data_IF_825857767103
#
_entry.id   IF_825857767103
#
_cell.length_a   1.000
_cell.length_b   1.000
_cell.length_c   1.000
_cell.angle_alpha   90.00
_cell.angle_beta   90.00
_cell.angle_gamma   90.00
#
_symmetry.space_group_name_H-M   'P 1'
#
loop_
_entity.id
_entity.type
_entity.pdbx_description
1 polymer ?
#
# COMPACT_ATOMS: atom_id res chain seq x y z
N UNK A 1 -31.48 -34.96 -14.34
CA UNK A 1 -30.22 -34.42 -14.46
C UNK A 1 -30.24 -33.00 -14.75
N UNK A 2 -31.23 -32.66 -13.97
CA UNK A 2 -30.74 -30.77 -13.03
C UNK A 2 -30.36 -30.37 -12.09
N UNK A 3 -30.03 -31.74 -11.52
CA UNK A 3 -28.60 -31.81 -9.75
C UNK A 3 -27.61 -31.54 -10.35
N UNK A 4 -27.19 -32.05 -11.21
CA UNK A 4 -25.59 -31.84 -11.42
C UNK A 4 -25.22 -30.66 -12.21
N UNK A 5 -25.88 -29.83 -12.96
CA UNK A 5 -25.59 -29.08 -13.90
C UNK A 5 -25.14 -27.43 -12.37
N UNK A 6 -26.25 -27.64 -11.76
CA UNK A 6 -26.08 -26.31 -11.01
C UNK A 6 -24.96 -26.82 -9.45
N UNK A 7 -24.62 -27.98 -9.41
CA UNK A 7 -23.69 -28.24 -8.54
C UNK A 7 -22.49 -27.87 -9.53
N UNK A 8 -22.40 -28.04 -10.78
CA UNK A 8 -21.16 -28.14 -11.41
C UNK A 8 -20.47 -26.28 -11.44
N UNK A 9 -21.54 -25.56 -11.92
CA UNK A 9 -21.55 -24.05 -11.75
C UNK A 9 -21.40 -23.35 -10.48
N UNK A 10 -21.71 -23.74 -9.41
CA UNK A 10 -21.51 -23.51 -7.73
C UNK A 10 -19.53 -23.62 -7.93
N UNK A 11 -19.21 -24.97 -8.20
CA UNK A 11 -17.81 -25.25 -7.88
C UNK A 11 -16.83 -24.47 -8.75
N UNK A 12 -17.17 -24.50 -10.14
CA UNK A 12 -16.38 -23.29 -10.95
C UNK A 12 -16.44 -21.82 -10.42
N UNK A 13 -17.15 -21.26 -10.02
CA UNK A 13 -17.19 -20.09 -9.23
C UNK A 13 -16.88 -19.93 -8.49
N UNK A 14 -16.57 -20.72 -7.38
CA UNK A 14 -16.01 -20.89 -6.12
C UNK A 14 -14.48 -21.08 -6.40
N UNK A 15 -13.59 -21.81 -7.55
CA UNK A 15 -12.80 -22.02 -7.77
C UNK A 15 -11.95 -20.56 -8.57
N UNK A 16 -12.66 -19.87 -9.52
CA UNK A 16 -12.38 -18.55 -10.16
C UNK A 16 -12.23 -17.86 -8.73
N UNK A 17 -13.10 -17.91 -7.74
CA UNK A 17 -13.20 -16.65 -6.84
C UNK A 17 -11.92 -17.03 -5.75
N UNK A 18 -11.84 -18.20 -5.85
CA UNK A 18 -10.45 -18.39 -4.91
C UNK A 18 -9.17 -18.14 -6.04
N UNK A 19 -8.74 -18.37 -7.02
CA UNK A 19 -7.91 -18.12 -8.20
C UNK A 19 -7.35 -16.78 -8.33
N UNK A 20 -8.89 -16.39 -8.71
CA UNK A 20 -8.60 -14.64 -8.66
C UNK A 20 -8.05 -13.98 -7.28
N UNK A 21 -8.57 -14.40 -5.99
CA UNK A 21 -8.10 -13.83 -4.83
C UNK A 21 -6.81 -13.89 -4.20
N UNK A 22 -6.55 -15.47 -4.75
CA UNK A 22 -4.61 -15.97 -4.68
C UNK A 22 -3.75 -15.29 -5.19
N UNK A 23 -3.86 -15.14 -6.65
CA UNK A 23 -3.03 -14.63 -7.53
C UNK A 23 -3.12 -13.11 -8.07
N UNK A 24 -3.89 -12.41 -7.53
CA UNK A 24 -3.67 -10.68 -6.87
C UNK A 24 -3.00 -10.46 -6.11
N UNK A 25 -3.51 -11.36 -4.86
CA UNK A 25 -2.64 -10.76 -3.56
C UNK A 25 -1.05 -11.50 -3.74
N UNK A 26 -0.82 -12.41 -4.12
CA UNK A 26 0.77 -12.40 -4.91
C UNK A 26 0.98 -11.24 -5.25
N UNK A 27 0.26 -11.06 -6.63
CA UNK A 27 0.76 -10.03 -7.29
C UNK A 27 1.04 -8.44 -6.51
N UNK A 28 -0.16 -8.03 -5.73
CA UNK A 28 -0.02 -7.61 -4.64
C UNK A 28 1.88 -7.49 -3.60
N UNK A 29 1.90 -8.66 -3.91
CA UNK A 29 3.19 -8.54 -2.74
C UNK A 29 4.13 -8.40 -3.43
N UNK A 30 4.37 -8.59 -4.96
CA UNK A 30 5.24 -8.45 -5.44
C UNK A 30 5.32 -7.34 -5.98
N UNK A 31 4.08 -6.34 -6.29
CA UNK A 31 4.37 -5.20 -6.95
C UNK A 31 4.44 -3.92 -5.67
N UNK A 32 3.90 -4.11 -4.63
CA UNK A 32 4.54 -3.20 -3.22
C UNK A 32 5.13 -4.04 -2.91
N UNK A 33 4.73 -5.19 -1.81
CA UNK A 33 5.69 -5.91 -1.26
C UNK A 33 7.55 -5.88 -1.70
N UNK A 34 7.74 -6.84 -2.79
CA UNK A 34 9.11 -6.53 -3.43
C UNK A 34 9.80 -5.07 -4.13
N UNK A 35 8.11 -4.72 -4.91
CA UNK A 35 8.84 -3.71 -5.67
C UNK A 35 8.83 -2.12 -4.93
N UNK A 36 7.89 -2.20 -3.72
CA UNK A 36 8.26 -0.76 -3.12
C UNK A 36 8.65 -0.75 -2.12
N UNK A 37 8.42 -1.72 -0.81
CA UNK A 37 8.80 -1.89 0.48
C UNK A 37 10.65 -2.77 0.79
N UNK A 38 10.82 -3.47 -0.15
CA UNK A 38 12.21 -4.25 -0.52
C UNK A 38 13.03 -2.88 -0.20
N UNK A 39 13.08 -2.06 -1.36
CA UNK A 39 14.23 -1.16 -1.25
C UNK A 39 14.31 -0.01 0.27
N UNK A 40 13.21 -0.10 0.59
CA UNK A 40 13.33 0.97 2.64
C UNK A 40 14.48 -0.25 3.23
N UNK A 41 14.17 -1.81 3.19
CA UNK A 41 14.82 -2.33 3.97
C UNK A 41 16.45 -2.61 3.37
N UNK A 42 16.79 -2.57 2.09
CA UNK A 42 18.04 -2.92 1.44
C UNK A 42 18.50 -1.81 1.53
N UNK A 43 18.01 -0.25 1.74
CA UNK A 43 18.91 0.60 1.66
C UNK A 43 20.46 0.99 2.26
N UNK A 44 20.18 1.10 3.42
CA UNK A 44 21.62 0.68 4.47
C UNK A 44 22.36 0.40 3.51
N UNK A 45 22.56 -0.73 3.40
CA UNK A 45 23.93 -1.81 2.43
C UNK A 45 23.78 -1.25 1.08
N UNK A 46 22.95 -0.65 0.38
CA UNK A 46 23.01 0.15 -0.95
C UNK A 46 23.83 1.45 -0.86
N UNK A 47 23.34 2.20 0.10
CA UNK A 47 23.84 3.87 0.78
C UNK A 47 26.06 3.36 0.17
N UNK A 48 25.82 2.74 1.65
CA UNK A 48 27.22 2.23 1.83
C UNK A 48 27.97 2.09 0.66
N UNK A 49 27.26 1.44 -0.09
CA UNK A 49 28.47 0.59 -1.44
C UNK A 49 27.73 1.85 -2.46
N UNK A 50 27.23 2.25 -2.95
CA UNK A 50 26.71 3.30 -4.05
C UNK A 50 26.69 5.03 -3.50
N UNK A 51 27.30 5.03 -1.96
CA UNK A 51 27.62 6.48 -1.76
C UNK A 51 26.65 7.85 -1.52
N UNK A 52 25.35 7.36 -1.98
CA UNK A 52 24.39 8.34 -1.97
C UNK A 52 23.67 8.58 -0.87
N UNK A 53 23.13 10.08 -0.31
CA UNK A 53 23.16 10.81 0.98
C UNK A 53 21.64 10.36 1.30
N UNK A 54 21.19 10.27 2.14
CA UNK A 54 19.82 10.33 2.82
C UNK A 54 18.58 11.22 2.09
N UNK A 55 19.42 12.44 1.31
CA UNK A 55 18.43 13.44 0.91
C UNK A 55 17.84 12.42 -1.07
N UNK A 56 18.86 11.97 -1.42
CA UNK A 56 18.61 10.74 -2.19
C UNK A 56 17.43 9.58 -2.14
N UNK A 57 18.21 9.13 -0.81
CA UNK A 57 16.51 8.36 -0.40
C UNK A 57 15.43 9.11 -0.64
N UNK A 58 15.51 10.56 -0.48
CA UNK A 58 13.85 11.14 -0.14
C UNK A 58 13.25 11.41 -2.03
N UNK A 59 14.55 11.78 -2.82
CA UNK A 59 13.81 11.94 -3.96
C UNK A 59 13.78 10.95 -4.53
N UNK A 60 14.44 9.30 -4.66
CA UNK A 60 13.93 8.35 -5.17
C UNK A 60 12.65 8.01 -4.83
N UNK A 61 12.98 8.10 -3.55
CA UNK A 61 11.27 7.25 -3.00
C UNK A 61 10.07 8.07 -3.44
N UNK A 62 10.07 9.28 -3.42
CA UNK A 62 9.56 10.56 -3.72
C UNK A 62 8.93 10.34 -5.35
N UNK A 63 10.28 10.48 -6.10
CA UNK A 63 9.84 10.03 -7.57
C UNK A 63 8.98 8.58 -7.86
N UNK A 64 9.49 7.86 -7.39
CA UNK A 64 8.49 5.91 -7.04
C UNK A 64 6.89 6.72 -6.74
N UNK A 65 7.39 7.40 -5.82
CA UNK A 65 5.28 7.21 -5.64
C UNK A 65 4.70 8.77 -6.68
N UNK A 66 5.75 10.00 -7.33
CA UNK A 66 5.11 10.44 -8.18
C UNK A 66 4.89 9.39 -9.29
N UNK A 67 6.01 8.42 -9.74
CA UNK A 67 5.32 7.56 -11.09
C UNK A 67 4.52 6.91 -10.43
N UNK A 68 4.34 6.63 -9.45
CA UNK A 68 2.92 5.34 -9.14
C UNK A 68 1.35 6.58 -9.52
N UNK A 69 1.51 7.73 -8.92
CA UNK A 69 0.40 8.88 -9.31
C UNK A 69 0.41 8.99 -10.54
N UNK A 70 1.33 9.64 -11.22
CA UNK A 70 1.35 9.32 -12.82
C UNK A 70 0.70 8.36 -13.32
N UNK A 71 0.83 6.78 -13.15
CA UNK A 71 1.07 5.77 -14.05
C UNK A 71 -0.27 5.70 -14.10
N UNK A 72 -1.03 6.07 -12.22
CA UNK A 72 -2.66 5.99 -12.13
C UNK A 72 -3.59 6.53 -12.65
N UNK A 73 -3.03 7.43 -13.05
CA UNK A 73 -3.85 8.40 -13.89
C UNK A 73 -3.83 8.21 -15.39
N UNK A 74 -3.09 7.47 -15.85
CA UNK A 74 -2.95 6.89 -17.34
C UNK A 74 -3.46 5.67 -17.37
N UNK A 75 -3.46 4.72 -16.33
CA UNK A 75 -4.09 3.30 -16.13
C UNK A 75 -5.67 3.31 -16.95
N UNK A 76 -6.25 3.87 -16.83
CA UNK A 76 -7.73 4.03 -17.87
C UNK A 76 -7.82 3.57 -19.28
N UNK A 77 -6.54 4.82 -19.90
CA UNK A 77 -6.29 4.43 -21.02
C UNK A 77 -5.63 3.17 -21.49
N UNK A 78 -4.79 3.06 -20.87
CA UNK A 78 -4.08 1.38 -20.92
C UNK A 78 -4.82 0.13 -20.85
N UNK A 79 -6.08 0.28 -19.84
CA UNK A 79 -7.08 -0.59 -19.89
C UNK A 79 -8.24 -0.57 -20.49
N UNK A 80 -8.44 0.43 -21.28
CA UNK A 80 -9.19 0.85 -22.86
C UNK A 80 -8.87 -0.04 -24.05
N UNK A 81 -7.37 0.17 -24.08
CA UNK A 81 -6.48 -0.58 -25.01
C UNK A 81 -6.29 -1.68 -25.14
N UNK A 82 -5.94 -2.62 -23.90
CA UNK A 82 -5.32 -3.69 -23.52
C UNK A 82 -6.35 -4.61 -23.05
N UNK A 83 -7.18 -3.99 -22.41
CA UNK A 83 -8.29 -5.13 -20.88
C UNK A 83 -7.39 -4.89 -19.69
N UNK A 84 -7.92 -5.09 -18.69
CA UNK A 84 -7.64 -5.25 -17.30
C UNK A 84 -6.62 -6.25 -17.40
N UNK A 85 -6.92 -7.82 -17.62
CA UNK A 85 -6.32 -8.59 -17.06
C UNK A 85 -4.32 -8.40 -18.02
N UNK A 86 -4.63 -8.42 -18.71
CA UNK A 86 -3.33 -8.04 -19.79
C UNK A 86 -2.15 -6.61 -18.96
N UNK A 87 -3.19 -5.48 -18.80
CA UNK A 87 -2.50 -4.92 -18.14
C UNK A 87 -2.18 -5.00 -16.73
N UNK A 88 -3.02 -5.79 -15.95
CA UNK A 88 -2.60 -6.63 -14.22
C UNK A 88 -0.88 -7.57 -14.99
N UNK A 89 -1.56 -7.97 -15.55
CA UNK A 89 -0.07 -9.48 -15.69
C UNK A 89 1.35 -8.88 -16.13
N UNK A 90 0.98 -7.67 -17.09
CA UNK A 90 2.32 -7.12 -17.65
C UNK A 90 3.13 -6.37 -17.00
N UNK A 91 2.06 -5.28 -15.71
CA UNK A 91 2.89 -4.49 -14.82
C UNK A 91 3.48 -5.83 -13.79
N UNK A 92 2.87 -6.46 -13.51
CA UNK A 92 3.70 -8.04 -12.61
C UNK A 92 5.04 -8.42 -13.26
N UNK A 93 4.75 -8.81 -14.64
CA UNK A 93 6.08 -8.80 -15.32
C UNK A 93 6.79 -7.75 -15.65
N UNK A 94 6.82 -6.80 -15.96
CA UNK A 94 8.11 -5.91 -15.92
C UNK A 94 8.10 -5.59 -14.21
N UNK A 95 7.56 -5.21 -12.71
CA UNK A 95 8.09 -5.45 -11.86
C UNK A 95 9.15 -6.20 -11.83
N UNK A 96 8.87 -7.68 -12.13
CA UNK A 96 10.15 -8.68 -11.97
C UNK A 96 11.57 -8.67 -12.47
N UNK A 97 11.13 -8.33 -13.95
CA UNK A 97 12.40 -7.53 -15.11
C UNK A 97 13.03 -6.03 -13.82
N UNK A 98 12.26 -5.38 -13.76
CA UNK A 98 12.78 -4.53 -12.75
C UNK A 98 13.49 -4.61 -11.66
N UNK A 99 12.86 -5.55 -10.76
CA UNK A 99 13.84 -6.36 -9.53
C UNK A 99 15.03 -7.28 -10.16
N UNK A 100 15.11 -7.17 -10.98
CA UNK A 100 16.20 -8.38 -11.59
C UNK A 100 17.03 -7.50 -12.19
N UNK A 101 16.90 -6.48 -12.52
CA UNK A 101 17.29 -4.90 -13.23
C UNK A 101 18.02 -4.10 -12.07
N UNK A 102 17.39 -4.20 -10.98
CA UNK A 102 17.68 -3.59 -9.78
C UNK A 102 18.83 -4.30 -9.45
N UNK A 103 19.11 -5.47 -9.14
CA UNK A 103 20.35 -6.06 -9.27
C UNK A 103 22.05 -5.75 -9.75
N UNK A 104 21.34 -4.64 -10.90
CA UNK A 104 22.80 -4.05 -11.75
C UNK A 104 23.00 -2.57 -11.71
N UNK A 105 22.46 -2.21 -10.78
CA UNK A 105 22.48 -0.41 -10.74
C UNK A 105 23.59 -0.16 -9.91
N UNK A 106 24.21 0.90 -10.71
CA UNK A 106 25.87 1.57 -10.20
C UNK A 106 25.49 2.66 -9.35
N UNK A 107 24.44 3.87 -9.91
CA UNK A 107 24.51 5.07 -9.55
C UNK A 107 22.93 5.47 -8.84
N UNK A 108 22.71 6.51 -8.46
CA UNK A 108 21.54 6.86 -7.86
C UNK A 108 20.54 7.21 -8.68
N UNK A 109 21.04 7.53 -10.11
CA UNK A 109 20.17 7.61 -11.24
C UNK A 109 18.84 7.03 -10.88
N UNK A 110 20.19 5.46 -11.90
CA UNK A 110 19.51 4.23 -12.17
C UNK A 110 18.93 3.33 -11.01
N UNK A 111 19.22 3.75 -9.79
CA UNK A 111 18.32 3.73 -8.61
C UNK A 111 16.58 4.51 -9.03
N UNK A 112 17.44 5.65 -8.91
CA UNK A 112 15.53 6.61 -8.92
C UNK A 112 14.89 5.95 -10.31
N UNK A 113 15.39 5.25 -11.63
CA UNK A 113 14.95 5.17 -12.53
C UNK A 113 13.96 3.89 -12.65
N UNK A 114 14.48 2.65 -11.82
CA UNK A 114 13.80 1.87 -11.51
C UNK A 114 12.78 1.30 -11.13
N UNK A 115 13.13 2.27 -9.53
CA UNK A 115 12.53 2.42 -7.82
C UNK A 115 10.96 3.34 -8.76
N UNK A 116 11.17 4.04 -9.56
CA UNK A 116 9.93 4.89 -10.28
C UNK A 116 9.08 4.13 -11.50
N UNK A 117 9.98 2.96 -11.89
CA UNK A 117 8.91 2.05 -12.51
C UNK A 117 8.66 0.96 -12.21
N UNK A 118 8.75 0.64 -10.74
CA UNK A 118 8.27 -0.07 -9.68
C UNK A 118 7.10 0.58 -9.45
N UNK A 119 7.16 1.95 -9.08
CA UNK A 119 6.12 2.59 -9.11
C UNK A 119 4.96 2.78 -9.77
N UNK A 120 5.14 2.84 -10.98
CA UNK A 120 4.29 2.81 -11.94
C UNK A 120 4.01 1.42 -12.02
N UNK A 121 4.11 0.57 -12.14
CA UNK A 121 4.17 -1.40 -11.92
C UNK A 121 3.05 -1.47 -11.00
N UNK A 122 3.14 -0.94 -9.55
CA UNK A 122 2.10 -1.02 -8.71
C UNK A 122 0.76 -0.44 -8.97
N UNK A 123 0.87 0.92 -9.87
CA UNK A 123 -0.51 1.30 -10.20
C UNK A 123 -0.81 0.81 -11.17
N UNK A 124 -0.05 0.12 -12.30
CA UNK A 124 -0.83 -0.95 -13.02
C UNK A 124 -1.52 -2.00 -13.04
N UNK A 125 -0.82 -2.21 -11.55
CA UNK A 125 -1.45 -3.92 -10.94
C UNK A 125 -2.76 -3.11 -10.13
N UNK A 126 -2.65 -2.11 -9.59
CA UNK A 126 -3.91 -1.72 -8.20
C UNK A 126 -5.31 -1.28 -8.62
N UNK A 127 -4.79 -0.81 -10.04
CA UNK A 127 -6.04 0.09 -10.09
C UNK A 127 -7.37 -0.07 -10.78
N UNK A 128 -6.66 -1.54 -11.97
CA UNK A 128 -7.42 -2.21 -12.69
C UNK A 128 -7.65 -3.21 -11.98
N UNK A 129 -7.21 -3.94 -10.85
CA UNK A 129 -7.31 -5.08 -10.22
C UNK A 129 -9.06 -4.50 -9.44
N UNK A 130 -9.70 -3.41 -9.00
CA UNK A 130 -11.11 -3.86 -8.28
C UNK A 130 -11.97 -4.01 -9.69
N UNK A 131 -11.73 -3.11 -10.59
CA UNK A 131 -12.54 -3.60 -12.00
C UNK A 131 -12.31 -4.84 -12.64
N UNK A 132 -11.27 -5.42 -12.29
CA UNK A 132 -11.39 -7.60 -12.49
C UNK A 132 -11.95 -7.81 -11.43
N UNK A 133 -12.02 -7.52 -10.87
CA UNK A 133 -12.72 -8.18 -9.78
C UNK A 133 -14.08 -8.32 -9.55
N UNK A 134 -14.17 -6.80 -9.39
CA UNK A 134 -16.01 -6.51 -10.18
C UNK A 134 -16.43 -6.90 -11.02
N UNK A 135 -15.70 -7.65 -12.21
CA UNK A 135 -16.20 -7.94 -13.27
C UNK A 135 -16.28 -10.29 -13.01
N UNK A 136 -15.18 -10.51 -12.51
CA UNK A 136 -15.32 -12.12 -12.61
C UNK A 136 -15.56 -12.65 -10.70
N UNK A 137 -15.43 -11.91 -9.73
CA UNK A 137 -16.32 -12.17 -8.32
C UNK A 137 -17.58 -11.90 -8.22
N UNK A 138 -18.35 -13.13 -7.60
CA UNK A 138 -19.90 -12.74 -7.09
C UNK A 138 -19.86 -11.81 -6.40
N UNK A 139 -21.17 -10.78 -6.07
CA UNK A 139 -21.03 -9.22 -5.70
C UNK A 139 -20.96 -9.54 -3.98
N UNK A 140 -21.21 -10.47 -3.47
CA UNK A 140 -21.40 -11.31 -1.65
C UNK A 140 -19.98 -11.37 -1.36
N UNK A 141 -18.96 -11.96 -2.61
CA UNK A 141 -17.45 -11.90 -2.20
C UNK A 141 -16.26 -10.77 -2.07
N UNK A 142 -16.96 -9.97 -2.92
CA UNK A 142 -16.30 -9.31 -3.97
C UNK A 142 -15.06 -8.34 -2.36
N UNK A 143 -16.03 -7.70 -1.34
CA UNK A 143 -15.28 -7.36 -0.10
C UNK A 143 -14.59 -7.75 0.49
N UNK A 144 -14.29 -9.16 1.06
CA UNK A 144 -13.38 -10.55 1.21
C UNK A 144 -12.47 -10.35 0.04
N UNK A 145 -12.23 -10.55 -0.89
CA UNK A 145 -11.06 -10.52 -2.04
C UNK A 145 -10.53 -9.06 -2.17
N UNK A 146 -11.01 -8.31 -1.90
CA UNK A 146 -10.61 -7.18 -2.19
C UNK A 146 -9.51 -6.93 -0.80
N UNK A 147 -9.99 -7.07 0.46
CA UNK A 147 -9.82 -7.34 1.55
C UNK A 147 -8.17 -8.24 1.66
N UNK A 148 -8.31 -9.88 1.30
CA UNK A 148 -7.75 -10.29 0.79
C UNK A 148 -6.20 -9.62 -0.25
N UNK A 149 -6.50 -9.23 -1.16
CA UNK A 149 -5.50 -8.82 -1.93
C UNK A 149 -5.04 -7.64 -1.67
N UNK A 150 -5.61 -6.61 -1.09
CA UNK A 150 -4.66 -5.25 0.21
C UNK A 150 -3.89 -6.17 0.84
N UNK A 151 -3.88 -7.20 1.66
CA UNK A 151 -3.15 -8.30 2.44
C UNK A 151 -1.93 -8.66 1.92
N UNK A 152 -1.89 -8.52 0.78
CA UNK A 152 -0.24 -8.87 0.09
C UNK A 152 0.79 -7.90 -0.12
N UNK A 153 0.37 -6.52 0.36
CA UNK A 153 1.16 -5.84 1.25
C UNK A 153 1.74 -6.09 2.15
N UNK A 154 1.33 -6.82 2.99
CA UNK A 154 1.52 -7.35 4.22
C UNK A 154 2.64 -8.78 4.38
N UNK A 155 1.89 -9.35 3.51
CA UNK A 155 3.29 -10.84 3.04
C UNK A 155 4.03 -10.38 2.41
N UNK A 156 4.27 -9.32 1.59
CA UNK A 156 5.15 -9.00 0.98
C UNK A 156 6.18 -8.33 1.76
N UNK A 157 5.55 -7.39 3.23
CA UNK A 157 6.92 -6.98 3.76
C UNK A 157 7.17 -8.31 5.03
N UNK A 158 6.49 -8.88 5.26
CA UNK A 158 6.81 -10.31 5.74
C UNK A 158 7.94 -11.00 5.20
N UNK A 159 7.54 -11.35 3.74
CA UNK A 159 8.57 -12.12 2.90
C UNK A 159 9.98 -11.58 2.80
N UNK A 160 10.02 -9.99 3.22
CA UNK A 160 11.01 -9.19 2.38
C UNK A 160 12.04 -9.21 3.80
N UNK A 161 11.44 -9.21 5.11
CA UNK A 161 12.20 -9.13 6.28
C UNK A 161 12.53 -10.53 6.61
N UNK A 162 12.19 -11.68 6.20
CA UNK A 162 12.53 -12.80 5.58
C UNK A 162 13.70 -13.10 5.13
N UNK A 163 13.70 -12.61 3.43
CA UNK A 163 14.45 -12.73 2.88
C UNK A 163 15.65 -11.88 3.21
N UNK A 164 15.77 -10.77 3.70
CA UNK A 164 16.92 -10.00 4.38
C UNK A 164 17.60 -10.36 5.30
N UNK A 165 16.74 -10.91 6.43
CA UNK A 165 17.27 -11.54 7.74
C UNK A 165 18.21 -12.46 7.37
N UNK A 166 18.09 -13.51 6.20
CA UNK A 166 18.34 -14.64 5.96
C UNK A 166 19.75 -14.50 5.00
N UNK A 167 19.36 -13.94 4.02
CA UNK A 167 20.65 -13.50 2.82
C UNK A 167 21.31 -12.74 3.04
N UNK A 168 21.59 -11.24 3.23
CA UNK A 168 21.97 -10.73 3.44
C UNK A 168 23.12 -10.61 4.40
N UNK A 169 23.15 -11.22 5.62
CA UNK A 169 24.25 -11.50 6.32
C UNK A 169 25.40 -12.12 5.30
N UNK A 170 25.06 -13.33 4.67
CA UNK A 170 25.78 -14.23 3.98
C UNK A 170 26.13 -13.69 2.77
N UNK A 171 25.31 -12.76 1.98
CA UNK A 171 25.81 -12.51 0.71
C UNK A 171 25.49 -10.83 0.34
N UNK A 172 25.39 -10.54 -0.67
CA UNK A 172 25.61 -8.86 -1.21
C UNK A 172 24.04 -8.59 -1.66
N UNK A 173 23.76 -7.26 -1.09
CA UNK A 173 22.60 -6.85 -1.67
C UNK A 173 22.14 -7.15 -3.12
N UNK A 174 22.56 -7.07 -3.77
CA UNK A 174 22.82 -7.55 -5.40
C UNK A 174 22.01 -9.20 -5.14
N UNK A 175 22.25 -9.51 -4.70
CA UNK A 175 21.25 -11.29 -4.14
C UNK A 175 20.39 -11.22 -3.89
N UNK A 176 19.74 -10.49 -3.30
CA UNK A 176 18.55 -9.91 -2.91
C UNK A 176 17.59 -9.35 -3.13
N UNK A 177 17.81 -8.59 -4.66
CA UNK A 177 17.31 -8.23 -5.97
C UNK A 177 16.96 -9.43 -6.90
N UNK A 178 18.11 -10.40 -7.07
CA UNK A 178 17.91 -11.12 -7.66
C UNK A 178 16.70 -12.24 -7.58
N UNK A 179 16.91 -12.87 -6.19
CA UNK A 179 16.06 -13.83 -4.94
C UNK A 179 14.66 -12.83 -5.85
N UNK A 180 14.56 -11.95 -5.70
CA UNK A 180 13.25 -11.04 -5.42
C UNK A 180 12.43 -11.00 -6.72
N UNK A 181 13.59 -10.98 -7.82
CA UNK A 181 13.06 -10.61 -9.31
C UNK A 181 12.95 -12.06 -9.75
N UNK A 182 13.32 -13.26 -9.33
CA UNK A 182 13.50 -14.59 -9.78
C UNK A 182 12.33 -15.13 -9.31
N UNK A 183 11.96 -14.84 -8.04
CA UNK A 183 10.24 -15.36 -7.05
C UNK A 183 9.52 -14.73 -7.96
N UNK A 184 9.44 -13.50 -8.22
CA UNK A 184 8.87 -11.93 -8.74
C UNK A 184 8.15 -12.71 -9.91
N UNK A 185 9.19 -13.03 -10.62
CA UNK A 185 8.96 -13.95 -12.23
C UNK A 185 7.87 -15.44 -12.34
N UNK A 186 8.30 -16.24 -11.57
CA UNK A 186 7.85 -17.26 -11.06
C UNK A 186 6.47 -17.30 -11.13
N UNK A 187 5.75 -16.04 -9.60
CA UNK A 187 4.88 -15.90 -9.59
C UNK A 187 4.05 -14.80 -10.42
N UNK A 188 4.49 -14.14 -11.09
CA UNK A 188 4.35 -13.48 -12.98
C UNK A 188 3.51 -14.38 -13.56
N UNK A 189 4.36 -15.61 -14.09
CA UNK A 189 3.82 -16.84 -15.01
C UNK A 189 2.75 -17.84 -14.37
N UNK A 190 3.28 -18.04 -13.48
CA UNK A 190 2.00 -19.46 -12.36
C UNK A 190 0.77 -18.20 -12.36
N UNK A 191 0.99 -16.60 -11.84
CA UNK A 191 -0.93 -16.62 -11.76
C UNK A 191 -1.02 -16.25 -13.15
N UNK A 192 -0.41 -16.31 -14.04
CA UNK A 192 -0.70 -15.36 -15.71
C UNK A 192 -1.38 -17.47 -16.36
N UNK A 193 -0.82 -17.95 -16.06
CA UNK A 193 -1.21 -19.25 -16.02
C UNK A 193 -2.66 -20.13 -15.39
N UNK A 194 -2.56 -19.61 -14.09
CA UNK A 194 -3.73 -19.64 -13.42
C UNK A 194 -4.92 -19.22 -13.55
N UNK A 195 -4.88 -17.51 -13.79
CA UNK A 195 -6.13 -16.83 -14.63
C UNK A 195 -6.22 -17.54 -16.01
N UNK A 196 -5.22 -17.86 -16.85
CA UNK A 196 -5.79 -18.04 -18.06
C UNK A 196 -6.61 -19.51 -18.02
N UNK A 197 -6.46 -20.23 -17.05
CA UNK A 197 -7.13 -21.46 -16.52
C UNK A 197 -8.12 -21.54 -15.82
N UNK A 198 -8.55 -20.87 -14.85
CA UNK A 198 -9.30 -20.74 -14.13
C UNK A 198 -10.10 -18.94 -14.08
N UNK A 199 -9.96 -18.21 -14.22
CA UNK A 199 -10.59 -17.18 -14.68
C UNK A 199 -10.26 -15.86 -15.71
N UNK A 200 -10.60 -16.27 -17.36
CA UNK A 200 -10.11 -16.13 -18.38
C UNK A 200 -10.79 -15.22 -18.65
N UNK A 201 -12.13 -14.87 -17.88
CA UNK A 201 -13.05 -13.42 -18.03
C UNK A 201 -12.14 -12.85 -17.90
N UNK A 202 -11.13 -12.34 -17.08
CA UNK A 202 -9.78 -11.54 -16.37
C UNK A 202 -9.36 -10.62 -17.44
N UNK A 203 -9.52 -11.16 -18.45
CA UNK A 203 -8.69 -11.41 -20.02
C UNK A 203 -9.94 -10.50 -20.94
N UNK A 204 -11.03 -10.83 -20.65
CA UNK A 204 -11.91 -10.61 -22.02
C UNK A 204 -12.46 -9.14 -21.69
N UNK A 205 -12.21 -8.31 -23.25
CA UNK A 205 -12.52 -7.31 -23.27
C UNK A 205 -13.93 -6.64 -23.33
N UNK A 206 -14.59 -6.75 -22.02
CA UNK A 206 -15.46 -6.01 -22.17
C UNK A 206 -15.47 -4.55 -21.86
N UNK A 207 -15.98 -3.84 -22.54
CA UNK A 207 -15.93 -2.48 -22.75
C UNK A 207 -16.49 -1.93 -21.29
N UNK A 208 -15.82 -1.04 -21.12
CA UNK A 208 -15.65 -0.45 -19.38
C UNK A 208 -17.69 -0.30 -19.69
N UNK A 209 -18.23 -0.62 -18.95
CA UNK A 209 -20.05 -0.41 -19.21
C UNK A 209 -19.49 1.02 -18.15
N UNK A 210 -19.38 2.06 -19.17
CA UNK A 210 -19.28 3.66 -18.90
C UNK A 210 -20.22 3.68 -18.02
N UNK A 211 -20.20 3.86 -16.73
CA UNK A 211 -20.60 4.34 -15.54
C UNK A 211 -21.39 5.34 -16.18
N UNK A 212 -22.50 5.25 -16.64
CA UNK A 212 -23.00 6.82 -17.37
C UNK A 212 -22.97 7.75 -16.05
N UNK A 213 -22.09 8.41 -16.13
CA UNK A 213 -21.76 9.69 -15.01
C UNK A 213 -23.10 10.24 -15.99
N UNK A 214 -24.41 10.22 -15.14
CA UNK A 214 -25.33 11.23 -15.03
C UNK A 214 -24.64 12.46 -14.55
N UNK A 215 -23.95 13.64 -15.34
CA UNK A 215 -23.63 14.87 -15.04
C UNK A 215 -24.37 15.46 -14.64
N UNK A 216 -24.51 15.15 -13.27
CA UNK A 216 -25.06 15.93 -12.44
C UNK A 216 -24.95 17.56 -13.01
N UNK A 217 -25.35 18.42 -13.62
CA UNK A 217 -25.03 19.81 -14.17
C UNK A 217 -25.03 20.70 -12.87
N UNK A 218 -24.64 20.43 -11.88
CA UNK A 218 -24.68 20.68 -10.33
C UNK A 218 -23.07 21.23 -10.20
N UNK A 219 -22.53 22.53 -9.79
CA UNK A 219 -21.31 22.98 -9.86
C UNK A 219 -20.36 22.49 -9.67
N UNK A 220 -19.05 22.97 -10.25
CA UNK A 220 -17.51 22.29 -10.18
C UNK A 220 -17.17 22.23 -9.14
N UNK A 221 -17.75 22.64 -7.79
CA UNK A 221 -16.88 22.49 -6.22
C UNK A 221 -17.59 22.01 -5.39
N UNK A 222 -19.43 20.89 -5.44
CA UNK A 222 -19.77 20.91 -4.83
C UNK A 222 -19.41 19.19 -3.93
N UNK A 223 -18.12 19.09 -4.31
CA UNK A 223 -17.49 17.90 -3.56
C UNK A 223 -16.60 18.46 -2.80
N UNK A 224 -16.49 19.73 -2.71
CA UNK A 224 -15.19 20.51 -1.57
C UNK A 224 -16.21 20.80 -0.66
N UNK A 225 -16.66 19.93 0.99
CA UNK A 225 -17.12 19.99 1.60
C UNK A 225 -16.13 19.58 2.67
N UNK A 226 -16.92 20.18 4.20
CA UNK A 226 -15.46 20.28 5.38
C UNK A 226 -15.62 18.82 5.83
N UNK A 227 -16.36 17.69 5.92
CA UNK A 227 -15.55 16.62 6.09
C UNK A 227 -14.92 16.10 4.98
N UNK A 228 -15.08 16.25 3.38
CA UNK A 228 -14.19 15.40 2.18
C UNK A 228 -13.05 16.42 2.89
N UNK A 229 -12.91 17.56 2.74
CA UNK A 229 -11.67 17.90 3.00
C UNK A 229 -10.95 17.81 4.29
N UNK A 230 -11.42 16.88 5.23
CA UNK A 230 -11.11 16.44 6.27
C UNK A 230 -10.43 15.57 5.95
N UNK A 231 -10.81 14.17 5.13
CA UNK A 231 -10.59 13.27 4.59
C UNK A 231 -9.45 13.04 3.94
N UNK A 232 -9.24 14.22 3.39
CA UNK A 232 -7.86 14.55 2.16
C UNK A 232 -6.83 15.11 2.77
N UNK A 233 -6.57 15.68 3.84
CA UNK A 233 -6.19 16.09 5.06
C UNK A 233 -5.23 15.09 5.86
N UNK A 234 -6.32 14.33 6.18
CA UNK A 234 -5.96 13.40 6.78
C UNK A 234 -5.13 11.47 6.46
N UNK A 235 -5.29 11.78 4.86
CA UNK A 235 -4.43 10.95 3.71
C UNK A 235 -3.11 11.93 3.67
N UNK A 236 -3.05 13.10 3.22
CA UNK A 236 -2.35 13.78 3.82
C UNK A 236 -1.16 13.79 4.38
N UNK A 237 -1.47 13.79 5.56
CA UNK A 237 -0.79 13.59 7.02
C UNK A 237 -0.15 11.72 7.17
N UNK A 238 -1.33 10.97 6.61
CA UNK A 238 -0.91 9.81 6.71
C UNK A 238 0.27 9.30 5.89
N UNK A 239 0.31 9.97 4.45
CA UNK A 239 1.09 9.89 3.60
C UNK A 239 3.03 10.39 4.24
N UNK A 240 2.39 11.79 4.58
CA UNK A 240 3.29 12.72 5.04
C UNK A 240 3.94 11.98 6.40
N UNK A 241 3.62 10.94 7.36
CA UNK A 241 3.88 10.77 8.42
C UNK A 241 4.21 9.11 8.11
N UNK A 242 3.55 8.21 7.55
CA UNK A 242 4.11 6.62 7.16
C UNK A 242 5.26 6.50 5.47
N UNK A 243 5.13 7.29 5.11
CA UNK A 243 6.26 7.31 4.26
C UNK A 243 7.90 7.22 4.51
N UNK A 244 7.98 8.54 5.48
CA UNK A 244 9.13 8.83 5.65
C UNK A 244 9.30 7.88 6.51
N UNK A 245 8.77 7.22 7.97
CA UNK A 245 8.77 6.06 8.58
C UNK A 245 9.40 4.93 8.23
N UNK A 246 8.81 4.72 6.81
CA UNK A 246 9.09 3.39 6.48
C UNK A 246 9.89 3.46 5.90
N UNK A 247 10.81 4.56 4.95
CA UNK A 247 11.86 4.43 4.15
C UNK A 247 12.71 4.36 4.72
N UNK A 248 13.32 5.57 6.24
CA UNK A 248 14.16 5.85 7.10
C UNK A 248 14.80 5.16 8.03
N UNK A 249 13.24 3.82 8.41
CA UNK A 249 13.95 2.91 9.53
C UNK A 249 14.61 2.56 9.81
N UNK A 250 14.97 1.55 8.50
CA UNK A 250 16.14 0.66 8.31
C UNK A 250 17.42 1.56 8.06
N UNK A 251 17.83 2.91 7.85
CA UNK A 251 19.18 3.26 7.72
C UNK A 251 19.20 3.99 9.01
N UNK A 252 17.71 4.52 9.93
CA UNK A 252 17.95 4.68 11.10
C UNK A 252 18.37 3.61 12.35
N UNK A 253 17.77 2.74 12.25
CA UNK A 253 18.15 1.17 12.81
C UNK A 253 19.90 0.94 12.50
N UNK A 254 20.50 0.73 11.63
CA UNK A 254 21.20 0.39 10.95
C UNK A 254 22.65 1.52 11.31
N UNK A 255 22.10 2.43 10.68
CA UNK A 255 23.75 3.62 10.69
C UNK A 255 23.65 4.61 11.90
N UNK A 256 22.56 5.18 12.87
CA UNK A 256 22.50 5.88 14.04
C UNK A 256 22.48 4.91 15.26
N UNK A 257 21.79 3.72 15.07
CA UNK A 257 21.83 2.76 16.19
C UNK A 257 22.41 1.64 15.98
N UNK A 258 23.08 1.25 15.02
CA UNK A 258 23.86 0.34 15.28
C UNK A 258 23.16 -1.32 15.21
N UNK A 259 21.98 -1.09 14.67
CA UNK A 259 21.54 -2.81 14.89
C UNK A 259 21.71 -3.52 13.90
N UNK A 260 21.95 -4.88 14.18
CA UNK A 260 22.16 -5.80 12.84
C UNK A 260 21.16 -6.11 11.68
N UNK A 261 21.48 -6.15 10.96
CA UNK A 261 20.54 -6.51 9.64
C UNK A 261 19.71 -7.28 9.89
N UNK A 262 19.55 -8.16 10.47
CA UNK A 262 19.01 -9.51 11.33
C UNK A 262 17.93 -8.64 11.89
N UNK A 263 18.49 -8.03 12.75
CA UNK A 263 17.22 -6.98 13.75
C UNK A 263 16.20 -6.44 13.19
N UNK A 264 17.14 -5.75 11.86
CA UNK A 264 16.32 -4.69 10.99
C UNK A 264 15.07 -6.00 9.98
N UNK A 265 15.78 -7.04 9.68
CA UNK A 265 14.44 -7.81 9.15
C UNK A 265 13.58 -8.50 9.80
N UNK A 266 13.57 -8.82 11.41
CA UNK A 266 13.02 -9.20 12.08
C UNK A 266 11.91 -7.69 12.84
N UNK A 267 12.19 -6.42 12.92
CA UNK A 267 11.33 -5.86 13.08
C UNK A 267 10.59 -5.62 11.44
N UNK A 268 10.70 -5.90 10.50
CA UNK A 268 9.86 -5.77 9.14
C UNK A 268 9.25 -6.92 8.86
N UNK A 269 9.75 -7.91 9.20
CA UNK A 269 8.38 -9.58 9.33
C UNK A 269 7.18 -8.94 10.73
N UNK A 270 7.70 -8.44 11.37
CA UNK A 270 6.60 -7.79 13.06
C UNK A 270 5.86 -7.31 12.26
N UNK A 271 6.17 -6.28 11.34
CA UNK A 271 4.97 -5.21 10.98
C UNK A 271 4.36 -5.98 10.01
N UNK A 272 4.55 -6.98 8.86
CA UNK A 272 4.34 -7.80 8.11
C UNK A 272 3.17 -8.62 8.86
N UNK A 273 3.61 -9.58 10.05
CA UNK A 273 2.69 -10.37 10.51
C UNK A 273 1.42 -9.56 11.18
N UNK A 274 1.81 -8.62 11.99
CA UNK A 274 0.81 -7.60 12.54
C UNK A 274 -0.28 -7.10 11.45
N UNK A 275 0.33 -7.15 10.40
CA UNK A 275 -0.21 -6.16 9.19
C UNK A 275 -1.33 -7.38 8.71
N UNK A 276 -0.85 -8.61 8.59
CA UNK A 276 -2.08 -9.34 8.40
C UNK A 276 -3.34 -9.32 8.90
N UNK A 277 -3.50 -9.04 10.02
CA UNK A 277 -4.34 -8.99 11.13
C UNK A 277 -5.14 -7.61 11.27
N UNK A 278 -4.34 -6.83 11.29
CA UNK A 278 -4.52 -5.35 11.52
C UNK A 278 -5.87 -4.83 10.69
N UNK A 279 -5.98 -4.81 9.19
CA UNK A 279 -7.06 -4.34 8.91
C UNK A 279 -7.87 -4.93 9.23
N UNK A 280 -8.17 -6.19 9.50
CA UNK A 280 -9.27 -7.31 9.86
C UNK A 280 -10.08 -6.94 11.24
N UNK A 281 -9.05 -6.61 12.18
CA UNK A 281 -9.33 -6.24 13.66
C UNK A 281 -9.27 -4.97 13.47
N UNK A 282 -9.22 -3.41 12.47
CA UNK A 282 -9.68 -2.88 12.66
C UNK A 282 -11.17 -2.36 12.46
N UNK A 283 -11.71 -2.45 11.27
CA UNK A 283 -13.25 -3.10 10.84
C UNK A 283 -13.59 -3.65 11.93
N UNK A 284 -13.33 -4.73 12.34
CA UNK A 284 -14.59 -5.38 13.85
C UNK A 284 -14.38 -4.32 14.61
N UNK A 285 -13.51 -3.74 15.26
CA UNK A 285 -13.35 -2.36 16.08
C UNK A 285 -14.13 -1.36 15.58
N UNK A 286 -14.41 -1.08 14.16
CA UNK A 286 -14.83 0.26 13.47
C UNK A 286 -16.72 -0.02 13.34
N UNK A 287 -16.57 -1.25 12.99
CA UNK A 287 -18.23 -1.58 13.56
C UNK A 287 -18.85 -1.38 14.68
N UNK A 288 -17.94 -1.91 16.11
CA UNK A 288 -18.48 -1.59 17.56
C UNK A 288 -18.64 -0.31 17.72
N UNK A 289 -17.09 0.32 18.02
CA UNK A 289 -16.75 1.72 18.56
C UNK A 289 -17.22 3.10 17.03
N UNK A 290 -17.18 2.62 15.75
CA UNK A 290 -16.98 3.56 14.67
C UNK A 290 -16.10 4.12 14.68
N UNK A 291 -15.87 4.19 13.07
CA UNK A 291 -14.68 4.46 12.08
C UNK A 291 -13.88 5.76 12.97
N UNK A 292 -14.46 6.36 13.21
CA UNK A 292 -13.86 8.09 13.93
C UNK A 292 -13.10 7.12 14.89
N UNK A 293 -13.01 6.57 16.21
CA UNK A 293 -12.29 6.00 17.53
C UNK A 293 -11.58 5.06 16.94
N UNK A 294 -12.19 4.50 15.66
CA UNK A 294 -11.18 3.20 15.13
C UNK A 294 -9.50 3.99 14.60
N UNK A 295 -10.01 5.23 13.89
CA UNK A 295 -9.12 6.35 13.04
C UNK A 295 -7.86 6.81 14.35
N UNK A 296 -8.46 7.36 15.25
CA UNK A 296 -8.29 7.77 16.32
C UNK A 296 -7.00 7.04 17.21
N UNK A 297 -7.81 5.72 17.59
CA UNK A 297 -6.66 4.86 18.08
C UNK A 297 -5.48 4.48 17.22
N UNK A 298 -5.66 4.37 15.70
CA UNK A 298 -4.25 3.95 14.68
C UNK A 298 -3.75 4.91 14.51
N UNK A 299 -4.18 6.38 14.81
CA UNK A 299 -3.54 7.50 14.45
C UNK A 299 -2.29 7.18 16.02
N UNK A 300 -3.00 7.13 17.05
CA UNK A 300 -2.39 7.12 18.27
C UNK A 300 -1.43 6.06 18.57
N UNK A 301 -1.68 4.63 17.57
CA UNK A 301 -0.16 3.93 18.10
C UNK A 301 0.63 4.22 16.49
N UNK A 302 0.42 4.93 15.84
CA UNK A 302 1.16 5.79 14.65
C UNK A 302 2.33 6.81 15.17
N UNK A 303 1.45 6.98 16.25
CA UNK A 303 2.13 8.15 17.36
C UNK A 303 3.10 7.68 18.19
N UNK A 304 2.56 6.44 18.44
CA UNK A 304 3.52 5.62 19.87
C UNK A 304 4.54 5.03 19.11
N UNK A 305 4.35 4.72 18.02
CA UNK A 305 5.56 3.95 16.87
C UNK A 305 6.84 4.95 16.84
N UNK A 306 6.29 6.06 16.70
CA UNK A 306 7.81 6.82 15.82
C UNK A 306 8.15 7.18 17.50
N UNK A 307 7.39 7.34 18.39
CA UNK A 307 8.15 7.71 19.90
C UNK A 307 8.80 6.79 20.09
N UNK A 308 8.35 5.59 19.98
CA UNK A 308 9.04 4.14 20.35
C UNK A 308 10.66 4.36 19.87
N UNK A 309 10.31 4.45 18.29
CA UNK A 309 11.84 4.07 17.29
C UNK A 309 12.55 5.45 18.40
N UNK A 310 11.97 7.06 18.00
CA UNK A 310 12.53 7.98 18.30
C UNK A 310 13.57 7.91 19.86
N UNK A 311 13.07 6.86 20.85
CA UNK A 311 13.42 7.27 22.07
C UNK A 311 13.43 5.70 22.57
N UNK A 312 14.14 4.72 21.60
CA UNK A 312 14.44 3.53 22.06
C UNK A 312 15.47 3.51 23.06
N UNK A 313 15.92 2.41 24.04
CA UNK A 313 16.74 2.08 24.73
C UNK A 313 17.04 0.98 24.74
N UNK A 314 15.68 0.05 24.67
CA UNK A 314 15.51 -1.14 25.04
C UNK A 314 15.14 -2.02 23.76
N UNK A 315 15.73 -3.33 23.69
CA UNK A 315 15.19 -4.32 22.80
C UNK A 315 13.53 -3.75 22.38
N UNK A 316 12.94 -4.17 23.73
CA UNK A 316 11.36 -4.27 23.50
C UNK A 316 10.48 -3.59 22.80
N UNK A 317 11.44 -2.24 23.10
CA UNK A 317 10.48 -0.76 22.41
C UNK A 317 10.44 -0.65 20.79
N UNK A 318 11.95 -1.44 20.38
CA UNK A 318 11.85 -1.72 18.86
C UNK A 318 10.55 -2.73 18.28
N UNK A 319 10.46 -3.64 19.18
CA UNK A 319 9.05 -4.55 18.91
C UNK A 319 7.81 -4.11 19.16
N UNK A 320 7.65 -3.37 20.29
CA UNK A 320 6.42 -2.47 20.47
C UNK A 320 6.07 -1.46 19.05
N UNK A 321 7.09 -0.94 18.77
CA UNK A 321 7.00 0.36 17.94
C UNK A 321 6.85 -0.49 16.60
N UNK A 322 7.39 -1.81 16.33
CA UNK A 322 6.81 -2.57 14.65
C UNK A 322 5.19 -2.89 14.92
N UNK A 323 5.30 -3.37 16.12
CA UNK A 323 3.72 -3.71 16.40
C UNK A 323 2.68 -2.30 16.23
N UNK A 324 3.02 -1.38 16.92
CA UNK A 324 2.18 -0.47 16.72
C UNK A 324 2.35 0.11 15.95
N UNK A 325 3.25 0.32 14.87
CA UNK A 325 3.34 0.65 13.39
C UNK A 325 2.58 -0.36 12.22
N UNK A 326 2.73 -1.83 12.26
CA UNK A 326 1.61 -2.77 11.97
C UNK A 326 0.05 -2.79 12.11
N UNK A 327 0.26 -2.48 13.13
CA UNK A 327 -1.22 -2.27 13.96
C UNK A 327 -2.32 -0.56 12.99
N UNK A 328 -1.28 0.12 13.04
CA UNK A 328 -1.77 1.83 12.67
C UNK A 328 -1.76 1.56 11.00
N UNK A 329 -0.24 1.56 10.68
CA UNK A 329 -0.35 1.82 8.64
C UNK A 329 -1.90 0.97 8.21
N UNK A 330 -2.05 -0.47 8.24
CA UNK A 330 -3.03 -1.48 7.46
C UNK A 330 -4.27 -0.86 7.99
N UNK A 331 -4.48 -0.49 9.24
CA UNK A 331 -5.73 0.34 9.69
C UNK A 331 -6.23 1.49 9.26
N UNK A 332 -5.26 2.05 8.93
CA UNK A 332 -6.10 4.03 8.51
C UNK A 332 -6.33 3.66 6.83
N UNK A 333 -5.17 2.95 6.36
CA UNK A 333 -5.88 2.63 4.97
C UNK A 333 -6.84 1.87 4.27
N UNK A 334 -7.64 1.08 5.62
CA UNK A 334 -8.38 -0.17 5.66
C UNK A 334 -10.20 1.09 5.80
N UNK A 335 -9.76 2.04 7.01
CA UNK A 335 -10.68 2.36 7.74
C UNK A 335 -11.24 4.16 6.77
N UNK A 336 -10.40 4.61 6.59
CA UNK A 336 -10.42 5.80 5.23
C UNK A 336 -11.22 5.31 4.29
N UNK A 337 -11.40 4.41 3.63
CA UNK A 337 -12.26 4.15 2.76
C UNK A 337 -13.64 3.53 3.45
N UNK A 338 -13.64 3.00 4.10
CA UNK A 338 -14.63 2.44 4.65
C UNK A 338 -15.32 3.42 5.64
N UNK A 339 -14.79 4.98 6.06
CA UNK A 339 -15.38 5.76 6.31
C UNK A 339 -15.89 6.92 4.87
N UNK A 340 -15.76 6.66 3.90
CA UNK A 340 -15.75 6.85 2.71
C UNK A 340 -17.22 6.53 2.27
N UNK A 341 -16.90 4.86 2.11
CA UNK A 341 -18.15 3.88 1.60
C UNK A 341 -19.28 4.00 2.72
N UNK A 342 -19.24 4.13 3.75
CA UNK A 342 -20.57 4.46 4.97
C UNK A 342 -21.15 5.78 5.05
N UNK A 343 -20.31 7.28 4.69
CA UNK A 343 -21.07 8.33 4.74
C UNK A 343 -21.41 8.75 3.24
N UNK A 344 -21.04 8.32 2.49
CA UNK A 344 -21.19 9.28 0.96
C UNK A 344 -22.12 8.26 0.15
N UNK A 345 -23.04 8.41 -0.57
CA UNK A 345 -23.14 7.94 -2.18
C UNK A 345 -22.28 7.45 -2.96
N UNK A 346 -22.71 6.41 -3.55
CA UNK A 346 -21.20 5.70 -4.33
C UNK A 346 -20.54 6.45 -5.56
N UNK A 347 -21.25 7.65 -6.13
CA UNK A 347 -20.78 8.25 -6.91
C UNK A 347 -20.02 9.09 -6.34
N UNK A 348 -20.12 9.78 -5.56
CA UNK A 348 -19.36 11.25 -4.44
C UNK A 348 -17.87 9.62 -4.11
N UNK A 349 -18.18 8.43 -3.48
CA UNK A 349 -17.77 8.25 -3.01
C UNK A 349 -16.19 7.80 -3.63
N UNK A 350 -16.53 7.40 -4.69
CA UNK A 350 -15.50 7.38 -6.08
C UNK A 350 -14.65 8.25 -6.44
N UNK A 351 -14.95 9.69 -6.26
CA UNK A 351 -14.66 10.98 -6.59
C UNK A 351 -13.65 11.30 -5.21
N UNK A 352 -14.40 11.38 -4.42
CA UNK A 352 -13.89 11.73 -2.96
C UNK A 352 -12.48 10.89 -3.19
N UNK A 353 -12.59 9.68 -2.59
CA UNK A 353 -11.37 8.63 -2.58
C UNK A 353 -10.58 9.05 -3.97
N UNK A 354 -10.41 9.11 -4.92
CA UNK A 354 -9.76 9.22 -6.09
C UNK A 354 -8.89 10.54 -5.98
N UNK A 355 -9.88 11.61 -5.38
CA UNK A 355 -8.74 13.04 -4.94
C UNK A 355 -8.19 12.63 -3.68
N UNK A 356 -8.88 11.92 -2.23
CA UNK A 356 -7.99 11.20 -1.11
C UNK A 356 -6.92 10.72 -1.71
N UNK A 357 -6.62 9.87 -2.33
CA UNK A 357 -5.21 9.03 -3.02
C UNK A 357 -4.28 9.74 -3.79
N UNK A 358 -4.71 11.17 -4.05
CA UNK A 358 -3.56 12.02 -4.60
C UNK A 358 -2.83 12.50 -3.55
N UNK A 359 -4.04 12.94 -3.27
CA UNK A 359 -3.47 13.49 -1.44
C UNK A 359 -2.12 12.76 -0.55
N UNK A 360 -2.76 11.73 -0.25
CA UNK A 360 -1.86 10.86 0.14
C UNK A 360 -0.63 10.63 -0.52
N UNK A 361 -0.21 10.39 -2.13
CA UNK A 361 0.83 10.21 -2.65
C UNK A 361 1.32 12.10 -2.92
N UNK A 362 0.82 12.91 -3.20
CA UNK A 362 1.76 14.01 -2.53
C UNK A 362 1.93 14.03 -0.86
N UNK A 363 1.41 13.96 -0.12
CA UNK A 363 2.08 13.25 1.06
C UNK A 363 3.11 13.31 1.42
N UNK A 364 2.95 11.89 0.93
CA UNK A 364 3.97 10.81 0.98
C UNK A 364 5.33 11.15 0.07
N UNK A 365 4.90 12.19 -1.25
CA UNK A 365 6.25 12.17 -1.67
C UNK A 365 7.13 13.32 -1.56
N UNK A 366 5.98 14.48 -0.56
CA UNK A 366 6.58 15.23 0.16
C UNK A 366 7.11 15.54 1.46
N UNK A 367 6.58 14.22 2.19
CA UNK A 367 7.40 13.70 3.39
C UNK A 367 8.47 13.14 3.28
N UNK A 368 8.75 11.88 1.98
CA UNK A 368 10.60 11.24 1.82
C UNK A 368 11.05 12.32 1.79
N UNK A 369 10.99 13.62 0.87
CA UNK A 369 11.57 14.39 0.18
C UNK A 369 12.23 14.90 1.91
N UNK A 370 11.42 15.69 2.64
CA UNK A 370 11.43 16.39 3.88
C UNK A 370 12.64 15.63 4.59
N UNK A 371 11.74 14.04 4.88
CA UNK A 371 12.62 13.28 5.46
C UNK A 371 13.88 12.75 5.21
N UNK A 372 14.53 12.94 3.90
CA UNK A 372 15.77 13.17 3.61
C UNK A 372 16.64 14.12 3.63
N UNK A 373 15.93 15.46 4.24
CA UNK A 373 17.27 16.71 4.24
C UNK A 373 17.27 16.23 5.94
N UNK A 374 16.53 15.95 6.75
CA UNK A 374 16.44 15.67 8.26
C UNK A 374 17.60 15.84 8.64
N UNK A 375 18.55 14.75 8.52
CA UNK A 375 19.64 14.53 8.73
C UNK A 375 20.79 15.66 9.20
N UNK A 376 20.86 16.44 7.77
CA UNK A 376 21.39 17.56 7.52
C UNK A 376 21.15 18.66 8.08
N UNK A 377 19.99 18.51 8.76
CA UNK A 377 19.03 20.01 8.79
C UNK A 377 19.38 19.78 10.37
N UNK A 378 19.46 18.29 11.30
CA UNK A 378 19.27 18.03 12.73
C UNK A 378 20.17 17.26 13.12
N UNK A 379 21.09 16.94 12.16
CA UNK A 379 22.49 15.89 12.62
C UNK A 379 21.92 13.89 13.03
N UNK A 380 20.67 14.18 12.52
CA UNK A 380 19.96 12.69 12.89
C UNK A 380 18.44 12.23 12.41
N UNK A 381 18.38 11.45 11.68
CA UNK A 381 17.30 10.63 10.84
C UNK A 381 16.17 10.80 12.45
N UNK A 382 16.71 10.83 13.30
CA UNK A 382 15.66 10.72 14.51
C UNK A 382 13.95 11.62 14.67
N UNK A 383 14.38 12.83 13.96
CA UNK A 383 13.65 13.95 13.32
C UNK A 383 12.29 13.36 12.64
N UNK A 384 12.82 12.33 11.84
CA UNK A 384 11.89 11.79 10.97
C UNK A 384 10.30 11.10 11.32
N UNK A 385 11.22 10.12 12.98
CA UNK A 385 10.15 9.69 13.78
C UNK A 385 9.05 10.73 14.35
N UNK A 386 9.75 11.72 15.30
CA UNK A 386 9.04 12.79 15.53
C UNK A 386 8.01 13.40 14.74
N UNK A 387 8.50 14.09 13.84
CA UNK A 387 7.79 14.44 12.68
C UNK A 387 6.74 13.89 12.28
N UNK A 388 6.92 12.46 12.28
CA UNK A 388 5.67 11.06 12.09
C UNK A 388 4.61 11.12 13.15
N UNK A 389 5.16 11.27 14.03
CA UNK A 389 4.23 11.17 15.56
C UNK A 389 3.81 12.38 15.89
N UNK A 390 3.79 12.98 15.55
CA UNK A 390 3.38 15.08 15.65
C UNK A 390 2.49 14.89 14.64
N UNK A 391 2.60 14.99 13.24
CA UNK A 391 1.61 14.86 12.31
C UNK A 391 0.37 13.68 12.47
N UNK A 392 0.73 12.57 13.04
CA UNK A 392 0.22 11.35 14.15
C UNK A 392 -1.33 11.83 14.97
N UNK A 393 -0.16 12.68 15.99
CA UNK A 393 -1.35 13.28 17.04
C UNK A 393 -2.20 14.26 16.06
N UNK A 394 -1.65 14.92 15.47
CA UNK A 394 -2.52 16.14 14.65
C UNK A 394 -3.63 15.79 13.54
N UNK A 395 -3.13 14.45 13.42
CA UNK A 395 -4.58 13.59 12.41
C UNK A 395 -5.09 12.85 13.44
N UNK A 396 -5.20 12.08 14.63
CA UNK A 396 -5.96 12.20 16.24
C UNK A 396 -6.70 13.09 15.89
N UNK A 397 -6.30 14.34 16.15
CA UNK A 397 -7.23 15.12 16.67
C UNK A 397 -8.22 15.79 16.09
N UNK A 398 -7.73 15.68 14.07
CA UNK A 398 -8.91 15.69 13.00
C UNK A 398 -9.78 14.69 13.18
N UNK A 399 -9.75 13.29 13.25
CA UNK A 399 -10.47 12.43 13.33
C UNK A 399 -11.82 12.67 13.91
N UNK A 400 -11.36 13.90 15.33
CA UNK A 400 -12.83 14.12 16.09
C UNK A 400 -13.80 14.88 14.94
N UNK A 401 -13.37 15.98 14.23
CA UNK A 401 -14.42 16.66 13.27
C UNK A 401 -15.00 15.89 12.15
N UNK A 402 -14.65 14.46 11.99
CA UNK A 402 -15.03 13.74 11.18
C UNK A 402 -16.61 13.72 11.95
N UNK A 403 -18.06 13.46 10.65
CA UNK A 403 -18.93 13.09 11.13
C UNK A 403 -19.16 11.65 11.75
N UNK A 404 -20.22 11.76 12.33
CA UNK A 404 -20.49 10.04 12.91
C UNK A 404 -21.21 9.40 12.27
N UNK A 405 -20.85 8.71 11.40
CA UNK A 405 -21.00 7.64 10.05
C UNK A 405 -22.61 7.05 10.87
N UNK A 406 -23.24 7.06 11.99
CA UNK A 406 -24.25 6.43 12.90
C UNK A 406 -25.68 7.76 12.83
N UNK A 407 -25.23 8.48 13.16
CA UNK A 407 -25.90 9.85 12.56
C UNK A 407 -26.55 9.65 11.65
N UNK A 408 -25.33 9.47 10.26
CA UNK A 408 -25.99 9.94 8.65
C UNK A 408 -27.12 8.97 8.30
N UNK A 409 -26.55 7.27 8.63
CA UNK A 409 -27.30 6.10 8.97
C UNK A 409 -28.45 6.23 9.29
N UNK A 410 -29.01 7.06 10.38
CA UNK A 410 -30.04 7.26 10.69
C UNK A 410 -31.12 7.85 10.09
N UNK A 411 -30.33 9.39 9.50
CA UNK A 411 -31.09 9.90 8.37
C UNK A 411 -31.29 9.88 7.36
N UNK A 412 -30.84 8.79 6.60
CA UNK A 412 -30.71 7.93 5.56
C UNK A 412 -31.63 7.30 5.57
N UNK A 413 -32.33 6.84 6.85
CA UNK A 413 -33.50 5.66 6.99
C UNK A 413 -35.07 6.32 7.09
N UNK A 414 -34.65 7.76 7.81
CA UNK A 414 -35.90 8.48 7.71
C UNK A 414 -36.87 9.28 6.67
N UNK A 415 -35.90 9.47 5.23
CA UNK A 415 -36.41 9.66 4.20
C UNK A 415 -36.48 8.93 3.21
#
# INVERSE_FOLDING_TARGET
MATNATTSSSTQSIVRTISVAVVFTLFVAVTFGFGLYLFALVVPVMRQSLGFDYTAIGIVTGGAQTAYLVAALVCPRLVTRFGEGQVIVGAVAAAALLLLLFAHVQSTVSVGLVLAGLGATAAFMMVPSVGAISGTVPFGYRSRVNGLVSSGTAYGQFANGALVSRVLPEYSWHSIWMVAGAVSLVIALAGLLALRCFAPEVFSRKAPKRAESRHSTGGRWRWVTRPNLTVWILLALSGMACGPWQNYLSSFLADEQGHSLETIGQVWSTIGVVGLFSGFAAGMAADKAGVRIALAFSFAALAGSGLLIAFQSEAWQLRAAAVCFGLSFYAIFGLIPAYISKTMDACSAITVFGVANVFLGLGTTFGNVLGGNFEGWFGSLKAVFITASVLACVAMILTATLRDERAVSVEARCV
#
